data_IF_839121778909
#
_entry.id   IF_839121778909
#
_cell.length_a   1.000
_cell.length_b   1.000
_cell.length_c   1.000
_cell.angle_alpha   90.00
_cell.angle_beta   90.00
_cell.angle_gamma   90.00
#
_symmetry.space_group_name_H-M   'P 1'
#
loop_
_entity.id
_entity.type
_entity.pdbx_description
1 polymer ?
#
# COMPACT_ATOMS: atom_id res chain seq x y z
N UNK A 1 74.74 -16.40 13.60
CA UNK A 1 73.31 -15.85 13.11
C UNK A 1 72.80 -17.24 13.05
N UNK A 2 71.75 -17.14 14.17
CA UNK A 2 70.36 -17.88 14.47
C UNK A 2 69.28 -17.39 15.15
N UNK A 3 68.38 -17.23 13.65
CA UNK A 3 67.17 -16.79 13.63
C UNK A 3 66.53 -17.58 14.59
N UNK A 4 65.70 -16.90 15.75
CA UNK A 4 64.64 -17.23 16.88
C UNK A 4 63.17 -17.00 15.64
N UNK A 5 62.82 -18.21 15.41
CA UNK A 5 61.70 -18.60 14.81
C UNK A 5 60.63 -18.54 16.09
N UNK A 6 59.43 -17.81 16.85
CA UNK A 6 58.74 -18.02 17.46
C UNK A 6 57.43 -18.88 16.90
N UNK A 7 57.38 -20.04 17.44
CA UNK A 7 56.99 -21.25 16.91
C UNK A 7 55.43 -20.51 17.69
N UNK A 8 54.24 -20.19 16.51
CA UNK A 8 53.02 -19.63 17.05
C UNK A 8 52.42 -20.69 16.33
N UNK A 9 52.26 -21.48 17.12
CA UNK A 9 51.29 -22.77 17.18
C UNK A 9 49.78 -22.19 17.84
N UNK A 10 48.70 -21.74 17.06
CA UNK A 10 47.43 -21.52 17.25
C UNK A 10 46.94 -22.40 18.05
N UNK A 11 46.55 -22.36 19.51
CA UNK A 11 45.10 -23.26 20.38
C UNK A 11 44.93 -23.75 19.19
N UNK A 12 44.22 -25.03 18.41
CA UNK A 12 42.96 -25.25 18.39
C UNK A 12 42.21 -24.60 19.16
N UNK A 13 41.02 -23.45 18.09
CA UNK A 13 39.86 -22.55 18.73
C UNK A 13 39.13 -23.59 19.24
N UNK A 14 38.42 -23.46 20.71
CA UNK A 14 38.14 -24.41 21.11
C UNK A 14 35.71 -24.22 20.45
N UNK A 15 36.21 -24.87 19.83
CA UNK A 15 34.69 -24.88 18.88
C UNK A 15 33.54 -25.48 20.45
N UNK A 16 32.64 -23.95 20.55
CA UNK A 16 32.35 -24.05 21.66
C UNK A 16 30.76 -24.60 20.46
N UNK A 17 29.34 -24.62 21.37
CA UNK A 17 28.48 -25.17 20.97
C UNK A 17 27.57 -23.87 20.39
N UNK A 18 27.04 -24.25 19.38
CA UNK A 18 25.93 -23.63 18.36
C UNK A 18 24.30 -23.37 18.97
N UNK A 19 23.41 -22.73 18.79
CA UNK A 19 22.41 -22.77 18.91
C UNK A 19 21.31 -24.03 18.63
N UNK A 20 22.22 -24.58 17.67
CA UNK A 20 21.71 -25.93 17.01
C UNK A 20 22.16 -27.03 18.22
N UNK A 21 23.09 -26.93 19.08
CA UNK A 21 23.38 -27.78 19.44
C UNK A 21 23.26 -28.06 21.45
N UNK A 22 22.47 -26.95 21.32
CA UNK A 22 22.27 -26.99 22.68
C UNK A 22 20.32 -27.72 23.32
N UNK A 23 20.27 -28.34 24.59
CA UNK A 23 19.04 -28.58 24.45
C UNK A 23 18.10 -27.73 24.99
N UNK A 24 16.86 -28.40 24.99
CA UNK A 24 16.00 -27.37 26.00
C UNK A 24 15.60 -27.94 27.74
N UNK A 25 15.61 -27.28 28.31
CA UNK A 25 15.07 -27.31 29.85
C UNK A 25 14.14 -28.63 30.15
N UNK A 26 13.54 -28.64 29.29
CA UNK A 26 12.69 -29.31 29.49
C UNK A 26 12.89 -30.79 28.47
N UNK A 27 13.20 -31.88 28.95
CA UNK A 27 13.41 -33.55 27.92
C UNK A 27 12.41 -33.34 27.48
N UNK A 28 10.80 -33.63 27.77
CA UNK A 28 10.16 -33.91 27.72
C UNK A 28 9.46 -32.97 26.27
N UNK A 29 9.46 -31.80 26.46
CA UNK A 29 9.30 -30.41 25.02
C UNK A 29 10.56 -30.55 24.45
N UNK A 30 10.25 -31.25 23.21
CA UNK A 30 11.89 -32.02 22.19
C UNK A 30 11.77 -30.63 21.70
N UNK A 31 10.77 -29.42 21.43
CA UNK A 31 10.53 -28.07 20.41
C UNK A 31 11.47 -26.95 21.52
N UNK A 32 12.53 -26.66 20.53
CA UNK A 32 12.65 -24.95 21.28
C UNK A 32 12.01 -24.07 20.96
N UNK A 33 11.40 -22.83 21.32
CA UNK A 33 11.15 -21.76 21.23
C UNK A 33 12.05 -21.25 20.26
N UNK A 34 11.31 -20.75 18.93
CA UNK A 34 12.05 -19.89 18.13
C UNK A 34 11.44 -18.92 17.50
N UNK A 35 11.72 -17.84 16.91
CA UNK A 35 11.27 -16.50 16.01
C UNK A 35 10.00 -17.19 15.09
N UNK A 36 10.30 -18.29 14.27
CA UNK A 36 9.17 -19.04 13.33
C UNK A 36 7.91 -19.27 14.15
N UNK A 37 8.28 -19.81 15.12
CA UNK A 37 6.95 -20.21 15.66
C UNK A 37 6.23 -19.00 16.87
N UNK A 38 6.76 -18.05 16.88
CA UNK A 38 5.77 -17.04 17.02
C UNK A 38 5.37 -15.89 16.07
N UNK A 39 6.30 -15.92 15.09
CA UNK A 39 5.54 -15.08 13.70
C UNK A 39 4.42 -16.12 12.82
N UNK A 40 4.94 -16.78 12.49
CA UNK A 40 4.02 -17.79 11.66
C UNK A 40 2.76 -17.96 12.31
N UNK A 41 2.10 -18.73 13.42
CA UNK A 41 1.25 -18.34 13.71
C UNK A 41 0.18 -16.63 14.24
N UNK A 42 0.94 -15.77 14.34
CA UNK A 42 0.76 -14.41 14.92
C UNK A 42 0.37 -14.01 13.03
N UNK A 43 0.87 -14.01 11.97
CA UNK A 43 0.57 -14.26 10.30
C UNK A 43 -0.40 -14.58 10.42
N UNK A 44 -1.18 -16.25 10.92
CA UNK A 44 -2.30 -16.84 10.88
C UNK A 44 -3.74 -16.04 11.62
N UNK A 45 -3.25 -16.15 12.66
CA UNK A 45 -4.11 -15.38 13.97
C UNK A 45 -4.65 -13.79 13.23
N UNK A 46 -3.62 -12.62 12.63
CA UNK A 46 -3.89 -11.33 12.04
C UNK A 46 -4.48 -11.59 10.66
N UNK A 47 -4.55 -12.41 9.69
CA UNK A 47 -5.01 -12.53 8.49
C UNK A 47 -6.27 -14.01 8.21
N UNK A 48 -6.13 -14.20 9.44
CA UNK A 48 -7.65 -15.66 10.05
C UNK A 48 -8.97 -14.42 9.92
N UNK A 49 -9.77 -14.03 8.74
CA UNK A 49 -10.61 -12.96 8.86
C UNK A 49 -11.95 -13.09 8.09
N UNK A 50 -12.26 -14.12 8.28
CA UNK A 50 -13.31 -15.24 7.97
C UNK A 50 -14.76 -13.80 7.64
N UNK A 51 -15.48 -13.61 6.36
CA UNK A 51 -16.45 -12.88 6.08
C UNK A 51 -17.24 -12.88 6.63
N UNK A 52 -17.76 -14.76 6.87
CA UNK A 52 -19.09 -14.81 7.31
C UNK A 52 -19.44 -15.32 8.64
N UNK A 53 -18.09 -14.67 9.28
CA UNK A 53 -17.97 -14.97 11.07
C UNK A 53 -17.91 -13.59 11.53
N UNK A 54 -18.64 -13.52 12.89
CA UNK A 54 -18.06 -12.16 13.84
C UNK A 54 -16.80 -12.47 14.42
N UNK A 55 -16.13 -11.43 14.31
CA UNK A 55 -14.44 -12.15 15.56
C UNK A 55 -15.06 -12.39 17.11
N UNK A 56 -16.15 -12.51 17.33
CA UNK A 56 -16.93 -12.57 18.89
C UNK A 56 -17.26 -13.79 18.78
N UNK A 57 -17.59 -14.13 18.18
CA UNK A 57 -18.01 -16.12 17.73
C UNK A 57 -16.90 -16.86 17.78
N UNK A 58 -15.63 -16.24 17.12
CA UNK A 58 -14.44 -17.60 16.98
C UNK A 58 -13.54 -17.02 18.34
N UNK A 59 -13.01 -18.38 18.42
CA UNK A 59 -11.55 -18.01 19.63
C UNK A 59 -10.15 -19.18 18.31
N UNK A 60 -9.71 -18.06 18.63
CA UNK A 60 -8.06 -18.17 17.71
C UNK A 60 -7.26 -18.46 18.76
N UNK A 61 -6.58 -19.43 18.65
CA UNK A 61 -5.47 -19.94 19.62
C UNK A 61 -4.01 -20.11 19.28
N UNK A 62 -2.66 -20.23 19.66
CA UNK A 62 -1.24 -20.38 19.44
C UNK A 62 -0.88 -20.75 20.68
N UNK A 63 0.28 -22.35 20.13
CA UNK A 63 0.62 -22.51 21.27
C UNK A 63 -0.43 -22.60 22.79
N UNK A 64 -1.32 -23.01 22.68
CA UNK A 64 -2.71 -22.78 23.68
C UNK A 64 -2.71 -24.42 24.24
N UNK A 65 -2.52 -25.19 25.07
CA UNK A 65 -3.02 -26.45 25.67
C UNK A 65 -4.47 -26.78 25.76
N UNK A 66 -5.00 -27.39 24.69
CA UNK A 66 -6.59 -28.13 24.35
C UNK A 66 -6.31 -29.66 25.16
N UNK A 67 -7.07 -29.58 26.16
CA UNK A 67 -7.74 -30.40 26.77
C UNK A 67 -8.62 -31.59 26.16
N UNK A 68 -8.95 -32.73 25.95
CA UNK A 68 -9.93 -33.74 25.30
C UNK A 68 -10.03 -34.62 26.23
N UNK A 69 -9.65 -35.35 27.26
CA UNK A 69 -10.37 -35.82 28.00
C UNK A 69 -11.15 -35.81 29.61
N UNK A 70 -12.06 -35.88 29.99
CA UNK A 70 -12.64 -35.70 31.26
C UNK A 70 -12.38 -36.79 32.11
N UNK A 71 -11.67 -38.32 31.75
CA UNK A 71 -11.13 -39.08 32.35
C UNK A 71 -9.73 -38.68 32.92
N UNK A 72 -8.74 -38.69 32.05
CA UNK A 72 -7.45 -38.18 32.10
C UNK A 72 -7.30 -36.56 32.60
N UNK A 73 -7.14 -35.81 33.26
CA UNK A 73 -6.69 -34.04 33.20
C UNK A 73 -5.68 -33.33 32.79
N UNK A 74 -4.58 -34.60 33.42
CA UNK A 74 -3.42 -34.21 32.67
C UNK A 74 -2.56 -34.83 31.17
N UNK A 75 -4.13 -35.01 30.08
CA UNK A 75 -4.15 -35.29 28.73
C UNK A 75 -4.36 -34.13 28.09
N UNK A 76 -2.88 -32.98 27.76
CA UNK A 76 -3.59 -32.48 26.28
C UNK A 76 -3.24 -32.58 25.47
N UNK A 77 -3.00 -31.46 23.96
CA UNK A 77 -2.13 -31.44 23.01
C UNK A 77 -2.09 -29.71 22.91
N UNK A 78 -1.20 -29.60 22.45
CA UNK A 78 -0.74 -27.85 22.45
C UNK A 78 -0.08 -27.85 20.75
N UNK A 79 -1.40 -27.58 20.25
CA UNK A 79 -1.35 -27.41 18.56
C UNK A 79 -0.22 -25.67 18.48
N UNK A 80 -0.17 -25.63 17.72
CA UNK A 80 1.41 -24.45 16.94
C UNK A 80 -0.14 -23.05 17.17
N UNK A 81 -1.34 -23.43 16.18
CA UNK A 81 -2.42 -22.79 15.52
C UNK A 81 -3.88 -23.56 15.48
N UNK A 82 -4.62 -23.03 16.13
CA UNK A 82 -6.62 -23.48 15.80
C UNK A 82 -6.98 -22.63 15.53
N UNK A 83 -8.46 -22.68 15.41
CA UNK A 83 -9.41 -22.03 15.18
C UNK A 83 -10.62 -22.62 15.91
N UNK A 84 -11.63 -21.91 16.55
CA UNK A 84 -12.91 -22.95 16.75
C UNK A 84 -14.17 -21.74 16.77
N UNK A 85 -15.15 -22.27 15.80
CA UNK A 85 -15.87 -21.60 15.29
C UNK A 85 -17.18 -21.60 15.88
N UNK A 86 -18.09 -20.72 16.64
CA UNK A 86 -19.07 -20.23 17.74
C UNK A 86 -18.85 -20.44 19.03
N UNK A 87 -17.28 -20.48 18.95
CA UNK A 87 -17.19 -20.04 20.42
C UNK A 87 -16.86 -18.71 20.71
N UNK A 88 -17.30 -18.19 22.02
CA UNK A 88 -16.93 -16.87 22.03
C UNK A 88 -15.42 -16.49 22.11
N UNK A 89 -14.93 -15.13 21.96
CA UNK A 89 -13.60 -14.77 21.80
C UNK A 89 -13.51 -14.58 23.34
N UNK A 90 -13.90 -14.16 24.35
CA UNK A 90 -14.11 -14.01 25.55
C UNK A 90 -14.38 -15.40 26.18
N UNK A 91 -13.69 -15.74 27.33
CA UNK A 91 -14.04 -16.89 28.23
C UNK A 91 -15.24 -16.45 29.20
N UNK A 92 -16.11 -16.97 29.28
CA UNK A 92 -17.53 -16.57 30.11
C UNK A 92 -17.97 -14.86 30.09
N UNK A 93 -17.47 -14.71 28.72
CA UNK A 93 -17.90 -12.84 28.10
C UNK A 93 -16.72 -12.11 28.16
N UNK A 94 -15.91 -12.07 29.46
CA UNK A 94 -14.91 -11.02 29.52
C UNK A 94 -13.64 -11.65 29.79
N UNK A 95 -12.91 -12.60 30.45
CA UNK A 95 -12.08 -13.26 30.92
C UNK A 95 -10.95 -13.83 29.30
N UNK A 96 -9.65 -13.99 29.16
CA UNK A 96 -8.97 -14.75 28.87
C UNK A 96 -8.96 -15.97 28.78
N UNK A 97 -8.36 -17.05 27.97
CA UNK A 97 -8.52 -18.77 28.11
C UNK A 97 -7.07 -18.41 28.90
N UNK A 98 -6.79 -19.37 30.05
CA UNK A 98 -5.51 -20.28 29.79
C UNK A 98 -5.47 -21.47 29.33
N UNK A 99 -6.44 -22.44 28.84
CA UNK A 99 -6.35 -23.45 27.99
C UNK A 99 -7.55 -23.42 27.70
N UNK A 100 -7.43 -24.29 26.57
CA UNK A 100 -9.01 -24.92 26.26
C UNK A 100 -9.29 -26.24 26.11
N UNK A 101 -10.36 -26.47 27.24
CA UNK A 101 -11.26 -27.33 28.05
C UNK A 101 -11.95 -27.98 27.27
N UNK A 102 -11.82 -28.95 26.42
CA UNK A 102 -13.66 -29.34 25.56
C UNK A 102 -14.52 -29.93 26.44
N UNK A 103 -13.96 -30.44 27.40
CA UNK A 103 -15.55 -31.03 28.40
C UNK A 103 -16.01 -29.36 29.43
N UNK A 104 -15.68 -28.05 29.39
CA UNK A 104 -15.94 -27.39 29.43
C UNK A 104 -16.37 -26.20 28.56
N UNK A 105 -16.45 -25.98 27.44
CA UNK A 105 -16.49 -25.44 26.09
C UNK A 105 -17.30 -26.44 25.44
N UNK A 106 -17.18 -27.22 25.25
CA UNK A 106 -18.22 -28.58 24.15
C UNK A 106 -17.58 -28.13 22.56
N UNK A 107 -17.17 -27.21 21.88
CA UNK A 107 -17.22 -26.29 20.75
C UNK A 107 -15.33 -27.28 20.42
N UNK A 108 -15.28 -28.21 19.22
CA UNK A 108 -14.03 -28.93 18.77
C UNK A 108 -13.92 -27.57 17.65
N UNK A 109 -12.10 -27.76 17.87
CA UNK A 109 -11.91 -27.20 16.86
C UNK A 109 -12.08 -27.38 14.85
N UNK A 110 -12.45 -26.04 14.54
CA UNK A 110 -12.43 -26.54 13.09
C UNK A 110 -11.31 -26.76 12.05
N UNK A 111 -10.24 -25.88 12.97
CA UNK A 111 -9.07 -25.75 12.25
C UNK A 111 -7.97 -26.16 13.17
N UNK A 112 -6.70 -27.04 13.00
CA UNK A 112 -5.62 -26.87 13.73
C UNK A 112 -4.44 -26.63 12.61
N UNK A 113 -3.77 -25.95 12.71
CA UNK A 113 -2.21 -26.26 11.99
C UNK A 113 -1.38 -26.62 13.21
N UNK A 114 0.11 -27.08 12.22
CA UNK A 114 1.05 -27.81 13.12
C UNK A 114 2.27 -27.47 12.03
N UNK A 115 3.49 -26.63 12.89
CA UNK A 115 4.57 -26.35 12.39
C UNK A 115 5.96 -27.61 12.46
N UNK A 116 6.10 -27.57 11.29
CA UNK A 116 7.67 -28.66 11.78
C UNK A 116 8.56 -28.22 12.45
N UNK A 117 8.98 -28.67 13.67
CA UNK A 117 10.78 -28.79 14.05
C UNK A 117 11.09 -30.17 14.08
N UNK A 118 12.55 -30.13 14.29
CA UNK A 118 13.40 -30.84 14.44
C UNK A 118 12.96 -31.74 15.69
N UNK A 119 12.35 -32.95 15.84
CA UNK A 119 11.90 -33.86 17.33
C UNK A 119 10.74 -33.62 17.47
N UNK A 120 9.31 -32.68 17.22
CA UNK A 120 7.71 -33.81 16.76
C UNK A 120 7.30 -34.06 15.68
N UNK A 121 8.07 -33.59 14.52
CA UNK A 121 7.68 -34.30 13.16
C UNK A 121 7.06 -35.42 12.72
N UNK A 122 7.59 -36.55 13.42
CA UNK A 122 6.49 -37.52 13.59
C UNK A 122 5.53 -37.56 14.32
N UNK A 123 5.23 -36.94 15.38
CA UNK A 123 4.34 -37.27 16.31
C UNK A 123 3.40 -35.91 14.97
N UNK A 124 3.45 -35.48 14.19
CA UNK A 124 2.85 -34.09 13.60
C UNK A 124 2.41 -34.94 12.37
N UNK A 125 3.31 -35.81 11.43
CA UNK A 125 2.78 -36.42 10.42
C UNK A 125 1.91 -37.75 10.58
N UNK A 126 1.81 -38.01 11.41
CA UNK A 126 1.02 -39.48 12.41
C UNK A 126 1.73 -40.49 12.27
N UNK A 127 3.58 -40.89 12.43
CA UNK A 127 4.46 -41.39 11.96
C UNK A 127 4.56 -42.24 13.76
N UNK A 128 4.50 -41.44 14.48
CA UNK A 128 4.48 -41.64 15.97
C UNK A 128 3.19 -43.00 16.38
N UNK A 129 4.23 -44.25 16.88
CA UNK A 129 3.12 -45.56 17.45
C UNK A 129 2.45 -45.51 18.75
N UNK A 130 1.41 -45.60 19.31
CA UNK A 130 1.10 -45.64 20.45
C UNK A 130 1.53 -46.41 21.13
N UNK A 131 1.73 -45.91 23.01
CA UNK A 131 2.39 -46.32 23.97
C UNK A 131 1.11 -46.55 24.78
N UNK A 132 1.18 -47.82 25.26
CA UNK A 132 0.57 -48.36 26.19
C UNK A 132 0.26 -47.08 27.86
N UNK A 133 -0.74 -46.70 27.91
CA UNK A 133 -0.43 -45.76 29.57
C UNK A 133 -0.09 -44.70 29.13
N UNK A 134 0.36 -44.02 28.17
CA UNK A 134 0.72 -42.53 27.72
C UNK A 134 -0.58 -41.98 26.89
N UNK A 135 -0.44 -40.75 26.87
CA UNK A 135 -1.56 -40.29 26.43
C UNK A 135 -1.32 -40.17 24.49
N UNK A 136 -2.69 -40.62 24.35
CA UNK A 136 -3.02 -40.56 22.80
C UNK A 136 -2.08 -39.55 21.53
N UNK A 137 -1.51 -40.52 20.45
CA UNK A 137 -1.20 -39.68 19.34
C UNK A 137 -1.96 -38.18 18.93
N UNK A 138 -1.29 -37.04 18.82
CA UNK A 138 -1.57 -36.00 18.04
C UNK A 138 -2.69 -36.23 17.28
N UNK A 139 -2.28 -37.32 16.04
CA UNK A 139 -2.93 -38.28 14.76
C UNK A 139 -4.52 -37.95 15.34
N UNK A 140 -4.59 -39.42 16.16
CA UNK A 140 -5.60 -39.85 17.34
C UNK A 140 -6.19 -38.89 17.31
N UNK A 141 -5.87 -38.11 18.16
CA UNK A 141 -6.81 -37.29 19.22
C UNK A 141 -7.36 -35.98 18.03
N UNK A 142 -6.58 -35.51 16.91
CA UNK A 142 -7.59 -34.68 16.16
C UNK A 142 -8.21 -35.52 15.29
N UNK A 143 -8.02 -36.50 14.61
CA UNK A 143 -8.85 -37.51 13.73
C UNK A 143 -10.32 -38.18 14.63
N UNK A 144 -9.89 -38.85 15.86
CA UNK A 144 -10.79 -39.33 16.47
C UNK A 144 -11.62 -39.11 17.49
N UNK A 145 -10.93 -38.45 18.29
CA UNK A 145 -11.39 -37.36 19.53
C UNK A 145 -12.29 -36.80 18.84
N UNK A 146 -11.15 -36.10 18.72
CA UNK A 146 -12.10 -34.38 18.42
C UNK A 146 -12.81 -34.04 16.96
N UNK A 147 -12.19 -35.09 15.95
CA UNK A 147 -12.68 -34.92 14.71
C UNK A 147 -12.77 -33.52 14.14
N UNK A 148 -11.65 -33.04 14.42
CA UNK A 148 -11.33 -31.98 13.66
C UNK A 148 -11.85 -31.76 12.10
N UNK A 149 -12.19 -30.86 11.28
CA UNK A 149 -12.41 -31.28 9.81
C UNK A 149 -11.19 -30.65 8.96
N UNK A 150 -10.48 -30.33 9.33
CA UNK A 150 -8.90 -29.42 8.91
C UNK A 150 -7.88 -29.27 9.64
N UNK A 151 -6.58 -30.40 9.34
CA UNK A 151 -5.80 -30.34 9.59
C UNK A 151 -4.54 -30.27 8.69
N UNK A 152 -3.57 -29.33 9.27
CA UNK A 152 -2.51 -28.22 8.10
C UNK A 152 -0.86 -29.16 8.74
N UNK A 153 -0.30 -29.28 7.77
CA UNK A 153 1.46 -29.47 8.48
C UNK A 153 2.26 -28.71 7.71
N UNK A 154 3.02 -27.68 8.59
CA UNK A 154 3.79 -26.97 7.45
C UNK A 154 5.00 -26.86 7.76
N UNK A 155 6.08 -27.41 6.59
CA UNK A 155 7.50 -27.25 7.33
C UNK A 155 8.25 -25.84 6.42
N UNK A 156 8.83 -25.52 7.33
CA UNK A 156 9.79 -23.76 7.07
C UNK A 156 10.94 -24.40 6.24
N UNK A 157 11.71 -25.90 6.66
CA UNK A 157 12.59 -25.97 5.66
C UNK A 157 12.87 -26.52 4.42
N UNK A 158 11.33 -27.10 4.09
CA UNK A 158 11.21 -27.90 2.87
C UNK A 158 10.19 -27.02 1.74
N UNK A 159 9.49 -26.16 2.73
CA UNK A 159 8.14 -25.14 2.28
C UNK A 159 7.09 -25.83 2.02
N UNK A 160 7.05 -27.40 2.35
CA UNK A 160 5.74 -28.18 2.33
C UNK A 160 4.78 -28.29 3.07
N UNK A 161 3.45 -27.84 2.43
CA UNK A 161 2.44 -27.85 3.07
C UNK A 161 1.31 -29.32 2.30
N UNK A 162 0.98 -29.69 3.70
CA UNK A 162 0.10 -30.82 3.89
C UNK A 162 -1.07 -30.61 4.56
N UNK A 163 -2.34 -31.48 3.98
CA UNK A 163 -3.90 -30.87 4.10
C UNK A 163 -4.18 -32.09 4.56
N UNK A 164 -5.04 -32.09 5.30
CA UNK A 164 -5.61 -33.17 5.62
C UNK A 164 -7.02 -33.17 6.12
N UNK A 165 -7.56 -33.74 5.75
CA UNK A 165 -9.68 -33.07 5.47
C UNK A 165 -10.39 -34.63 6.61
N UNK A 166 -10.50 -34.15 7.11
CA UNK A 166 -11.93 -35.16 8.07
C UNK A 166 -12.94 -36.12 6.51
N UNK A 167 -13.16 -36.98 6.19
CA UNK A 167 -14.01 -37.65 5.91
C UNK A 167 -14.26 -39.12 5.85
N UNK A 168 -15.09 -39.05 6.07
CA UNK A 168 -15.82 -40.39 6.68
C UNK A 168 -15.53 -40.72 8.00
N UNK A 169 -14.81 -40.29 8.99
CA UNK A 169 -14.43 -40.21 10.50
C UNK A 169 -12.79 -40.34 10.34
N UNK A 170 -11.37 -40.67 8.96
CA UNK A 170 -10.86 -40.85 8.84
C UNK A 170 -9.87 -39.53 8.14
N UNK A 171 -8.97 -39.06 8.11
CA UNK A 171 -7.95 -37.99 7.59
C UNK A 171 -7.71 -38.59 6.27
N UNK A 172 -8.12 -37.86 5.20
CA UNK A 172 -7.60 -37.69 3.84
C UNK A 172 -6.85 -36.99 3.52
N UNK A 173 -5.80 -36.88 2.94
CA UNK A 173 -4.68 -36.10 2.83
C UNK A 173 -5.05 -35.36 1.47
N UNK A 174 -5.34 -34.12 1.06
CA UNK A 174 -5.78 -33.56 -0.15
C UNK A 174 -4.72 -32.82 -1.18
N UNK A 175 -5.11 -32.80 -2.25
CA UNK A 175 -4.40 -32.18 -3.64
C UNK A 175 -4.72 -30.77 -3.34
N UNK A 176 -3.45 -29.93 -3.28
CA UNK A 176 -3.35 -28.91 -3.48
C UNK A 176 -3.44 -27.78 -4.63
N UNK A 177 -4.27 -27.27 -5.34
CA UNK A 177 -3.91 -26.30 -5.98
C UNK A 177 -3.19 -25.27 -5.85
N UNK A 178 -2.26 -25.00 -6.56
CA UNK A 178 -1.29 -23.96 -6.81
C UNK A 178 -0.88 -23.66 -5.10
N UNK A 179 -0.49 -24.77 -4.63
CA UNK A 179 -0.25 -24.66 -2.74
C UNK A 179 -1.23 -23.96 -2.33
N UNK A 180 -2.51 -23.83 -2.29
CA UNK A 180 -3.60 -23.48 -1.86
C UNK A 180 -4.80 -24.61 -1.37
N UNK A 181 -5.49 -24.25 -0.37
CA UNK A 181 -6.81 -25.01 0.16
C UNK A 181 -7.87 -24.18 0.72
N UNK A 182 -8.73 -24.30 -0.10
CA UNK A 182 -10.28 -23.78 0.35
C UNK A 182 -11.07 -23.98 1.47
N UNK A 183 -11.43 -23.52 2.55
CA UNK A 183 -12.20 -24.04 3.52
C UNK A 183 -13.88 -23.15 3.40
N UNK A 184 -14.79 -24.14 2.90
CA UNK A 184 -16.02 -23.27 2.87
C UNK A 184 -16.42 -22.48 4.43
N UNK A 185 -16.70 -23.49 5.28
CA UNK A 185 -17.30 -23.15 6.58
C UNK A 185 -16.58 -21.68 6.68
N UNK A 186 -15.52 -21.41 6.60
CA UNK A 186 -14.41 -20.03 6.61
C UNK A 186 -14.83 -18.98 5.85
N UNK A 187 -15.09 -19.12 4.53
CA UNK A 187 -15.01 -18.59 3.17
C UNK A 187 -13.48 -18.33 3.22
N UNK A 188 -12.98 -18.71 3.89
CA UNK A 188 -11.31 -18.50 3.16
C UNK A 188 -10.62 -19.67 3.08
N UNK A 189 -9.50 -19.60 2.14
CA UNK A 189 -8.50 -20.34 2.28
C UNK A 189 -7.08 -20.29 2.77
N UNK A 190 -6.30 -21.55 2.92
CA UNK A 190 -4.90 -20.65 3.70
C UNK A 190 -4.16 -21.35 2.28
N UNK A 191 -2.79 -21.28 2.38
CA UNK A 191 -1.71 -21.27 1.03
C UNK A 191 -0.46 -20.86 1.61
N UNK A 192 0.44 -20.92 0.65
CA UNK A 192 2.32 -20.35 0.60
C UNK A 192 2.05 -19.06 0.25
N UNK A 193 2.22 -18.37 0.56
CA UNK A 193 2.45 -16.94 0.45
C UNK A 193 3.93 -16.38 0.65
N UNK A 194 4.42 -16.04 -0.47
CA UNK A 194 6.36 -15.76 -0.19
C UNK A 194 6.62 -14.18 0.01
N UNK A 195 6.75 -14.09 0.42
CA UNK A 195 7.02 -11.97 0.50
C UNK A 195 7.63 -11.78 2.08
N UNK A 196 7.33 -10.40 2.52
CA UNK A 196 8.16 -9.68 3.72
C UNK A 196 7.41 -9.82 4.87
N UNK A 197 7.46 -10.53 5.94
CA UNK A 197 6.76 -9.98 7.42
C UNK A 197 7.79 -10.24 8.98
N UNK A 198 7.57 -9.44 9.89
CA UNK A 198 8.34 -9.34 11.02
C UNK A 198 10.26 -9.35 10.69
N UNK A 199 10.27 -8.35 9.36
CA UNK A 199 11.99 -8.01 8.92
C UNK A 199 12.09 -9.29 8.15
N UNK A 200 11.99 -10.56 7.79
CA UNK A 200 12.21 -11.51 6.80
C UNK A 200 11.39 -11.42 5.70
N UNK A 201 11.94 -11.92 4.80
CA UNK A 201 11.88 -12.40 3.17
C UNK A 201 11.20 -13.81 3.00
N UNK A 202 10.46 -14.52 3.09
CA UNK A 202 10.29 -15.90 2.98
C UNK A 202 8.96 -16.65 2.70
N UNK A 203 8.75 -17.83 2.40
CA UNK A 203 7.69 -18.57 2.22
C UNK A 203 6.55 -18.59 3.85
N UNK A 204 5.69 -18.40 3.89
CA UNK A 204 4.51 -18.33 5.10
C UNK A 204 3.60 -18.54 4.70
N UNK A 205 2.91 -19.39 5.80
CA UNK A 205 1.12 -19.66 5.79
C UNK A 205 0.32 -18.24 5.50
N UNK A 206 -0.56 -18.12 4.83
CA UNK A 206 -1.44 -16.85 4.89
C UNK A 206 -2.82 -17.70 4.38
N UNK A 207 -3.57 -16.59 4.93
CA UNK A 207 -5.08 -16.69 4.96
C UNK A 207 -5.19 -15.94 3.64
N UNK A 208 -6.03 -16.15 2.50
CA UNK A 208 -6.63 -15.48 1.70
C UNK A 208 -8.11 -15.58 1.20
N UNK A 209 -9.00 -14.53 0.56
CA UNK A 209 -9.89 -14.71 0.64
C UNK A 209 -10.97 -15.49 -1.04
N UNK A 210 -12.30 -15.26 -1.20
CA UNK A 210 -12.86 -15.74 -2.45
C UNK A 210 -12.68 -15.42 -3.42
N UNK A 211 -11.99 -14.05 -3.58
CA UNK A 211 -11.42 -13.59 -5.03
C UNK A 211 -10.00 -14.04 -5.18
N UNK A 212 -9.24 -14.74 -4.12
CA UNK A 212 -8.05 -15.21 -4.09
C UNK A 212 -6.15 -13.89 -3.70
N UNK A 213 -7.26 -13.33 -3.00
CA UNK A 213 -6.45 -12.21 -2.55
C UNK A 213 -6.14 -12.50 -1.52
N UNK A 214 -4.22 -12.31 -0.65
CA UNK A 214 -3.94 -12.78 0.49
C UNK A 214 -4.69 -11.26 0.99
N UNK A 215 -5.34 -12.35 2.54
CA UNK A 215 -5.81 -11.14 3.54
C UNK A 215 -4.58 -10.29 3.98
N UNK A 216 -4.56 -8.96 3.93
CA UNK A 216 -4.48 -7.94 4.78
C UNK A 216 -3.96 -8.61 6.05
N UNK A 217 -2.25 -7.95 6.86
CA UNK A 217 -2.51 -7.68 8.09
C UNK A 217 -2.80 -5.99 8.68
N UNK A 218 -3.22 -5.82 9.97
CA UNK A 218 -3.51 -4.47 10.62
C UNK A 218 -2.32 -3.38 9.72
N UNK A 219 -0.84 -4.14 9.80
CA UNK A 219 -0.16 -3.05 9.71
C UNK A 219 -0.33 -2.71 7.88
N UNK A 220 -0.37 -3.15 7.30
CA UNK A 220 -0.09 -3.60 5.58
C UNK A 220 -1.53 -2.95 5.03
N UNK A 221 -2.30 -2.85 5.75
CA UNK A 221 -4.13 -2.29 5.72
C UNK A 221 -3.52 -0.88 5.96
N UNK A 222 -3.14 -0.42 6.93
CA UNK A 222 -2.86 1.04 7.52
C UNK A 222 -1.92 1.69 5.88
N UNK A 223 -0.66 1.00 5.92
CA UNK A 223 -0.03 1.54 5.06
C UNK A 223 -0.36 1.67 3.50
N UNK A 224 -1.49 0.44 3.03
CA UNK A 224 -2.03 0.93 1.85
C UNK A 224 -2.66 1.93 1.98
N UNK A 225 -3.24 2.25 3.10
CA UNK A 225 -4.56 3.05 3.34
C UNK A 225 -3.41 4.70 3.44
N UNK A 226 -2.40 4.75 3.59
CA UNK A 226 -1.27 6.09 3.75
C UNK A 226 -1.21 6.16 2.09
N UNK A 227 -0.86 5.22 1.76
CA UNK A 227 -0.22 5.49 0.00
C UNK A 227 -1.46 5.48 -0.58
N UNK A 228 -2.39 5.55 -0.25
CA UNK A 228 -4.16 5.81 -0.98
C UNK A 228 -4.29 6.92 -1.01
N UNK A 229 -3.86 7.40 0.27
CA UNK A 229 -4.26 8.89 0.68
C UNK A 229 -3.28 9.67 0.37
N UNK A 230 -2.02 9.51 0.32
CA UNK A 230 -0.70 10.50 -0.37
C UNK A 230 -1.09 10.74 -1.47
N UNK A 231 -1.18 9.29 -2.57
CA UNK A 231 -1.83 9.61 -3.73
C UNK A 231 -2.95 10.60 -3.98
N UNK A 232 -4.06 10.75 -3.16
CA UNK A 232 -4.95 11.56 -3.77
C UNK A 232 -4.36 12.92 -3.46
N UNK A 233 -3.60 12.85 -2.44
CA UNK A 233 -3.53 14.29 -2.06
C UNK A 233 -2.67 15.34 -3.29
N UNK A 234 -1.75 14.18 -4.02
CA UNK A 234 -0.84 14.55 -4.97
C UNK A 234 -1.55 14.79 -6.50
N UNK A 235 -2.58 14.09 -6.35
CA UNK A 235 -3.75 14.22 -7.31
C UNK A 235 -4.28 15.76 -7.09
N UNK A 236 -4.35 15.69 -6.38
CA UNK A 236 -5.48 17.29 -5.61
C UNK A 236 -4.18 18.67 -6.15
N UNK A 237 -3.14 18.16 -5.55
CA UNK A 237 -1.82 19.14 -5.79
C UNK A 237 -1.91 19.13 -7.81
N UNK A 238 -1.32 18.44 -8.04
CA UNK A 238 -1.68 18.65 -9.61
C UNK A 238 -2.99 19.36 -10.21
N UNK A 239 -3.83 18.84 -9.95
CA UNK A 239 -5.20 19.41 -10.21
C UNK A 239 -5.20 21.23 -9.75
N UNK A 240 -4.68 21.17 -8.79
CA UNK A 240 -4.60 23.17 -7.98
C UNK A 240 -3.95 23.83 -9.22
N UNK A 241 -2.48 23.05 -9.25
CA UNK A 241 -1.48 23.11 -10.21
C UNK A 241 -1.81 23.54 -11.26
N UNK A 242 -2.64 22.94 -12.07
CA UNK A 242 -2.92 23.07 -13.70
C UNK A 242 -3.99 24.04 -13.64
N UNK A 243 -4.75 24.34 -12.78
CA UNK A 243 -6.23 25.26 -12.30
C UNK A 243 -5.06 26.64 -12.38
N UNK A 244 -4.36 26.72 -11.65
CA UNK A 244 -3.59 28.32 -11.41
C UNK A 244 -2.91 28.61 -12.52
N UNK A 245 -2.13 27.38 -13.21
CA UNK A 245 -1.67 27.62 -14.30
C UNK A 245 -2.60 28.43 -16.06
N UNK A 246 -3.82 27.36 -15.35
CA UNK A 246 -5.14 27.79 -16.65
C UNK A 246 -5.56 29.84 -16.36
N UNK A 247 -5.44 30.12 -15.36
CA UNK A 247 -5.78 31.57 -14.82
C UNK A 247 -4.63 32.22 -14.91
N UNK A 248 -3.57 32.01 -14.58
CA UNK A 248 -2.24 32.60 -15.51
C UNK A 248 -2.09 32.74 -16.90
N UNK A 249 -2.83 31.83 -16.96
CA UNK A 249 -2.73 32.41 -19.12
C UNK A 249 -3.80 32.93 -19.39
N UNK A 250 -5.19 32.91 -18.78
CA UNK A 250 -6.08 33.53 -19.11
C UNK A 250 -5.96 35.10 -19.22
N UNK A 251 -5.47 35.46 -17.78
CA UNK A 251 -4.72 36.74 -17.38
C UNK A 251 -3.92 36.93 -18.21
N UNK A 252 -2.84 36.52 -18.80
CA UNK A 252 -2.13 37.11 -19.84
C UNK A 252 -2.72 37.37 -20.82
N UNK A 253 -3.57 36.38 -21.45
CA UNK A 253 -4.51 36.59 -22.59
C UNK A 253 -5.34 37.99 -22.76
N UNK A 254 -5.84 38.43 -21.12
CA UNK A 254 -6.89 39.43 -20.79
C UNK A 254 -5.73 40.68 -21.21
N UNK A 255 -4.54 40.23 -20.16
CA UNK A 255 -3.76 41.86 -20.53
C UNK A 255 -2.79 42.01 -21.96
N UNK A 256 -2.77 40.81 -22.81
CA UNK A 256 -2.20 40.98 -24.15
C UNK A 256 -3.91 41.65 -24.67
N UNK A 257 -5.03 41.19 -24.93
CA UNK A 257 -6.09 41.97 -25.05
C UNK A 257 -6.09 43.82 -25.17
N UNK A 258 -5.85 44.07 -23.56
CA UNK A 258 -6.35 45.08 -23.45
C UNK A 258 -5.12 46.09 -23.75
N UNK A 259 -4.03 45.28 -23.91
CA UNK A 259 -2.37 46.71 -24.83
C UNK A 259 -3.23 46.72 -26.27
N UNK A 260 -3.26 45.54 -27.14
CA UNK A 260 -3.74 46.06 -28.31
C UNK A 260 -4.75 46.66 -28.50
N UNK A 261 -5.76 46.67 -27.45
CA UNK A 261 -7.22 47.55 -27.47
C UNK A 261 -6.77 49.18 -27.15
N UNK A 262 -5.18 49.06 -26.73
CA UNK A 262 -4.87 50.71 -26.24
C UNK A 262 -3.52 51.22 -27.39
N UNK A 263 -3.05 50.34 -28.27
CA UNK A 263 -2.28 50.30 -29.55
C UNK A 263 -3.00 50.99 -30.42
N UNK A 264 -4.39 50.57 -30.65
CA UNK A 264 -5.34 50.46 -31.73
C UNK A 264 -6.08 52.05 -31.76
N UNK A 265 -6.29 52.45 -30.03
CA UNK A 265 -6.54 53.76 -29.65
C UNK A 265 -5.97 55.01 -30.02
N UNK A 266 -4.67 54.45 -29.69
CA UNK A 266 -3.39 55.34 -29.70
C UNK A 266 -3.16 55.53 -31.42
N UNK A 267 -3.38 54.45 -32.31
CA UNK A 267 -3.09 54.37 -33.99
C UNK A 267 -4.65 55.41 -34.27
N UNK A 268 -5.74 55.49 -33.82
CA UNK A 268 -6.91 56.34 -34.52
C UNK A 268 -6.63 57.66 -33.81
N UNK A 269 -5.97 58.05 -32.93
CA UNK A 269 -5.84 59.19 -32.28
C UNK A 269 -4.93 60.08 -33.13
N UNK A 270 -3.62 59.21 -33.30
CA UNK A 270 -2.33 59.90 -34.14
C UNK A 270 -2.98 60.27 -35.61
N UNK A 271 -3.58 59.26 -36.60
CA UNK A 271 -4.40 59.24 -37.42
C UNK A 271 -5.51 60.64 -37.72
N UNK A 272 -6.27 60.52 -36.52
CA UNK A 272 -7.24 61.92 -36.31
C UNK A 272 -6.37 63.32 -36.42
N UNK A 273 -5.43 63.01 -35.43
CA UNK A 273 -4.43 64.22 -35.31
C UNK A 273 -3.52 64.80 -36.24
N UNK A 274 -3.31 63.42 -37.57
CA UNK A 274 -2.55 63.86 -38.99
C UNK A 274 -3.85 64.50 -40.17
N UNK A 275 -5.06 64.29 -39.68
CA UNK A 275 -5.87 64.96 -40.74
C UNK A 275 -6.14 65.98 -40.16
N UNK A 276 -6.35 66.31 -38.81
CA UNK A 276 -6.21 67.41 -38.57
C UNK A 276 -5.20 68.51 -38.75
N UNK A 277 -3.77 68.33 -39.21
CA UNK A 277 -2.85 68.93 -39.17
C UNK A 277 -2.64 69.48 -41.24
N UNK A 278 -3.25 68.20 -41.75
CA UNK A 278 -3.82 68.44 -43.21
C UNK A 278 -4.53 69.27 -43.51
N UNK A 279 -6.05 69.38 -42.88
CA UNK A 279 -7.01 70.62 -42.92
C UNK A 279 -6.02 71.54 -42.74
N UNK A 280 -5.50 72.05 -41.46
CA UNK A 280 -4.62 72.86 -40.94
C UNK A 280 -4.13 73.65 -42.20
N UNK A 281 -3.11 72.87 -42.94
CA UNK A 281 -2.29 73.50 -43.73
C UNK A 281 -2.92 73.34 -44.87
N UNK A 282 -4.34 72.97 -45.77
CA UNK A 282 -4.73 73.34 -46.53
C UNK A 282 -5.49 74.71 -46.20
N UNK A 283 -6.18 74.89 -45.15
CA UNK A 283 -6.51 76.15 -44.62
C UNK A 283 -5.67 77.14 -45.00
N UNK A 284 -4.27 77.12 -44.01
CA UNK A 284 -2.87 77.94 -44.62
C UNK A 284 -2.83 78.19 -46.11
N UNK A 285 -2.78 77.01 -47.05
CA UNK A 285 -2.31 77.23 -48.51
C UNK A 285 -3.53 78.09 -49.24
N UNK A 286 -5.09 77.62 -48.77
CA UNK A 286 -6.31 78.55 -49.33
C UNK A 286 -6.09 80.17 -48.45
N UNK A 287 -6.02 80.41 -47.49
CA UNK A 287 -5.73 81.81 -47.00
C UNK A 287 -4.55 82.66 -47.70
N UNK A 288 -3.20 81.95 -47.84
CA UNK A 288 -2.15 82.56 -48.35
C UNK A 288 -2.29 82.66 -50.11
N UNK A 289 -3.11 81.68 -50.53
CA UNK A 289 -3.38 82.10 -52.06
C UNK A 289 -4.48 83.06 -52.12
N UNK A 290 -5.50 83.21 -51.28
CA UNK A 290 -6.37 84.30 -51.63
C UNK A 290 -5.69 86.04 -50.98
N UNK A 291 -4.92 85.76 -50.20
CA UNK A 291 -3.83 87.28 -49.92
C UNK A 291 -2.87 87.44 -51.01
N UNK A 292 -1.91 86.64 -51.81
CA UNK A 292 -2.07 86.72 -52.81
C UNK A 292 -2.69 87.33 -54.17
N UNK A 293 -3.74 87.01 -54.32
CA UNK A 293 -5.24 87.30 -55.06
C UNK A 293 -5.23 88.96 -54.79
N UNK A 294 -5.78 89.24 -53.64
CA UNK A 294 -5.78 90.33 -53.32
C UNK A 294 -4.26 91.26 -53.33
N UNK A 295 -3.16 91.08 -53.23
CA UNK A 295 -2.21 91.74 -53.26
C UNK A 295 -1.97 92.27 -55.03
N UNK A 296 -2.24 90.49 -55.87
CA UNK A 296 -1.78 90.97 -57.09
C UNK A 296 -3.34 92.05 -57.53
N UNK A 297 -4.62 91.76 -57.45
CA UNK A 297 -5.24 93.28 -57.77
C UNK A 297 -5.10 94.28 -57.10
N UNK A 298 -4.65 94.73 -55.95
CA UNK A 298 -3.84 95.60 -55.35
C UNK A 298 -2.71 96.98 -56.35
N UNK A 299 -1.72 95.85 -56.18
CA UNK A 299 -0.78 95.87 -57.24
C UNK A 299 -1.10 96.43 -58.99
N UNK A 300 -2.32 95.76 -59.35
CA UNK A 300 -2.32 96.25 -60.53
C UNK A 300 -3.48 97.17 -60.72
N UNK A 301 -4.44 97.64 -59.63
CA UNK A 301 -5.09 98.84 -59.21
C UNK A 301 -4.39 99.99 -59.17
N UNK A 302 -2.71 99.64 -58.15
CA UNK A 302 -2.03 100.45 -58.35
C UNK A 302 -0.83 101.21 -59.68
N UNK A 303 -0.73 100.23 -60.44
CA UNK A 303 -0.20 100.12 -61.40
C UNK A 303 -1.03 101.08 -62.55
N UNK A 304 -2.40 100.80 -62.25
CA UNK A 304 -3.33 101.37 -63.34
C UNK A 304 -3.49 103.05 -63.12
N UNK A 305 -3.69 102.89 -61.57
CA UNK A 305 -3.13 104.45 -60.93
C UNK A 305 -2.16 105.70 -61.30
N UNK A 306 -1.04 104.56 -61.50
CA UNK A 306 0.56 104.93 -61.76
C UNK A 306 0.39 105.53 -63.51
N UNK A 307 0.27 104.77 -63.85
CA UNK A 307 -0.54 104.74 -65.65
C UNK A 307 -1.08 106.00 -65.97
N UNK A 308 -2.27 106.21 -65.22
CA UNK A 308 -3.54 107.45 -65.34
C UNK A 308 -2.17 109.21 -64.50
N UNK A 309 -1.04 108.74 -64.33
CA UNK A 309 -0.23 109.77 -63.51
C UNK A 309 0.77 110.25 -64.74
N UNK A 310 1.02 109.74 -65.54
CA UNK A 310 2.35 109.72 -66.73
C UNK A 310 3.48 108.85 -66.13
N UNK A 311 3.42 107.91 -65.24
CA UNK A 311 4.51 106.81 -65.12
C UNK A 311 4.41 105.59 -65.44
N UNK A 312 5.30 104.99 -65.63
CA UNK A 312 5.53 103.23 -66.40
C UNK A 312 5.57 102.96 -65.08
N UNK A 313 4.82 101.80 -64.72
CA UNK A 313 4.78 100.60 -63.21
C UNK A 313 6.28 99.88 -63.73
N UNK A 314 6.84 99.75 -64.64
CA UNK A 314 8.35 98.42 -65.37
C UNK A 314 9.19 99.42 -65.09
N UNK A 315 9.19 100.57 -65.01
CA UNK A 315 10.71 101.25 -64.93
C UNK A 315 10.97 101.49 -63.33
N UNK A 316 10.35 101.15 -62.57
CA UNK A 316 10.35 101.12 -61.52
C UNK A 316 11.12 99.65 -60.17
#
# INVERSE_FOLDING_TARGET
MTMYIPNSQSSPAEVLPTMYDLPSENPEEPGLPDEFHDFQPELLRQTCRPPNYPLEQMFVASDMNLYYDSNHFNWYKRPDWFVVLGASRFYQGDDLRLSYVMWQEKISPLVVVELLSDGTENEDLGLTEEEPNKPPTKWRVYEEILQIPYYFVFSRYTNQLRVFRLIGNRYREQTLNRLRFWIPELELGIGLWEGFYEGRYRVWLRWYNANGDWILTSEERVEQERFAKESAIEQIEQERFAKESAIEQIEQERLAKESAIEQIEQERLAKESAIEQIEQERLAKESAIEEKEIAIQKAERLAERLRSMGINPDDL
#
